data_IF_065816119741
#
_entry.id   IF_065816119741
#
_cell.length_a   1.000
_cell.length_b   1.000
_cell.length_c   1.000
_cell.angle_alpha   90.00
_cell.angle_beta   90.00
_cell.angle_gamma   90.00
#
_symmetry.space_group_name_H-M   'P 1'
#
loop_
_entity.id
_entity.type
_entity.pdbx_description
1 polymer ?
#
# COMPACT_ATOMS: atom_id res chain seq x y z
N UNK A 1 2.98 23.23 -6.04
CA UNK A 1 3.84 21.76 -5.43
C UNK A 1 3.62 20.11 -5.54
N UNK A 2 4.09 19.62 -5.91
CA UNK A 2 3.73 18.10 -5.87
C UNK A 2 4.25 17.64 -4.86
N UNK A 3 3.88 16.57 -3.56
CA UNK A 3 3.86 15.93 -2.61
C UNK A 3 3.67 14.82 -2.56
N UNK A 4 4.35 13.41 -2.24
CA UNK A 4 3.46 12.34 -2.21
C UNK A 4 2.40 12.70 -0.99
N UNK A 5 1.04 12.58 -1.61
CA UNK A 5 0.27 12.29 -0.13
C UNK A 5 -0.10 10.65 0.00
N UNK A 6 -0.50 10.66 1.47
CA UNK A 6 -0.36 9.31 2.14
C UNK A 6 -2.24 9.30 1.65
N UNK A 7 -2.20 8.25 0.87
CA UNK A 7 -3.19 7.50 0.47
C UNK A 7 -4.42 7.58 1.44
N UNK A 8 -5.20 7.65 1.29
CA UNK A 8 -6.69 7.99 2.35
C UNK A 8 -7.29 6.33 2.56
N UNK A 9 -6.75 5.36 1.37
CA UNK A 9 -7.01 3.91 1.58
C UNK A 9 -6.42 3.08 2.45
N UNK A 10 -4.99 4.06 2.84
CA UNK A 10 -4.46 3.13 4.08
C UNK A 10 -4.85 2.98 5.15
N UNK A 11 -4.37 1.88 6.07
CA UNK A 11 -5.16 1.34 6.97
C UNK A 11 -4.11 0.57 8.13
N UNK A 12 -4.61 1.19 9.24
CA UNK A 12 -3.44 -0.01 10.27
C UNK A 12 -3.91 -0.96 10.23
N UNK A 13 -2.50 -2.34 10.70
CA UNK A 13 -2.63 -3.78 11.19
C UNK A 13 -1.84 -3.79 11.87
N UNK A 14 -2.32 -3.91 13.34
CA UNK A 14 -1.99 -4.29 14.34
C UNK A 14 -0.67 -2.44 14.54
N UNK A 15 0.36 -2.85 14.51
CA UNK A 15 1.20 -1.73 14.38
C UNK A 15 2.05 -1.60 13.07
N UNK A 16 1.64 -2.01 11.93
CA UNK A 16 1.91 -1.71 10.66
C UNK A 16 0.79 -0.66 10.16
N UNK A 17 1.29 0.06 9.18
CA UNK A 17 0.43 0.75 8.63
C UNK A 17 0.92 0.74 7.00
N UNK A 18 -0.73 0.36 6.21
CA UNK A 18 0.09 -0.02 4.93
C UNK A 18 -1.25 0.85 4.03
N UNK A 19 -0.41 1.48 2.84
CA UNK A 19 -1.67 1.79 1.76
C UNK A 19 -0.87 2.02 0.57
N UNK A 20 -1.26 3.23 -0.20
CA UNK A 20 -0.96 3.50 -0.99
C UNK A 20 -0.60 4.78 -1.51
N UNK A 21 0.91 5.36 -1.46
CA UNK A 21 0.99 6.41 -1.43
C UNK A 21 1.23 6.93 -3.42
N UNK A 22 1.51 8.35 -4.07
CA UNK A 22 1.31 8.25 -5.61
C UNK A 22 1.26 9.66 -5.33
N UNK A 23 2.04 9.86 -7.07
CA UNK A 23 1.59 11.27 -7.31
C UNK A 23 0.87 11.00 -8.54
N UNK A 24 -0.34 11.29 -8.47
CA UNK A 24 -1.35 11.11 -9.49
C UNK A 24 -1.09 11.53 -11.17
N UNK A 25 -0.53 12.63 -11.26
CA UNK A 25 0.25 13.44 -12.04
C UNK A 25 1.05 13.02 -12.56
N UNK A 26 2.05 12.10 -12.57
CA UNK A 26 3.09 11.58 -12.66
C UNK A 26 2.92 10.17 -12.94
N UNK A 27 1.01 9.94 -12.97
CA UNK A 27 1.24 7.91 -12.39
C UNK A 27 2.41 7.32 -12.03
N UNK A 28 2.77 7.82 -11.05
CA UNK A 28 3.50 7.27 -9.94
C UNK A 28 2.88 6.83 -8.63
N UNK A 29 2.82 5.29 -8.37
CA UNK A 29 2.13 4.67 -7.51
C UNK A 29 3.37 3.52 -6.41
N UNK A 30 2.80 3.97 -5.36
CA UNK A 30 3.90 3.04 -4.52
C UNK A 30 2.77 2.00 -3.69
N UNK A 31 3.17 0.97 -3.27
CA UNK A 31 2.39 0.51 -2.01
C UNK A 31 3.26 0.70 -0.73
N UNK A 32 3.28 1.16 0.37
CA UNK A 32 3.88 1.68 1.01
C UNK A 32 3.29 1.37 2.53
N UNK A 33 4.43 0.77 3.24
CA UNK A 33 3.70 -0.24 4.48
C UNK A 33 5.15 0.31 5.60
N UNK A 34 4.58 1.18 6.63
CA UNK A 34 5.67 1.85 7.18
C UNK A 34 5.46 1.12 8.61
N UNK A 35 6.13 0.54 9.13
CA UNK A 35 6.10 -0.38 10.83
C UNK A 35 7.60 0.55 11.58
N UNK A 36 6.98 1.09 12.41
CA UNK A 36 8.02 1.96 13.20
C UNK A 36 9.29 0.67 13.56
N UNK A 37 9.99 0.52 13.05
CA UNK A 37 11.37 -0.48 13.55
C UNK A 37 10.55 -1.82 13.54
N UNK A 38 11.36 -2.88 14.26
CA UNK A 38 10.59 -4.17 14.22
C UNK A 38 9.26 -4.55 14.75
N UNK A 39 8.87 -5.06 14.35
CA UNK A 39 7.59 -5.03 14.79
C UNK A 39 6.89 -6.45 14.72
N UNK A 40 6.47 -7.26 15.84
CA UNK A 40 5.60 -8.56 15.99
C UNK A 40 4.37 -8.61 15.36
N UNK A 41 3.69 -9.80 14.83
CA UNK A 41 2.35 -9.71 14.42
C UNK A 41 2.23 -10.70 14.75
N UNK A 42 0.63 -11.07 14.68
CA UNK A 42 0.46 -12.40 15.47
C UNK A 42 0.05 -13.03 13.84
N UNK A 43 -0.56 -14.27 14.11
CA UNK A 43 -0.31 -15.20 12.71
C UNK A 43 -1.44 -14.55 12.08
N UNK A 44 -2.78 -13.81 12.76
CA UNK A 44 -3.67 -13.70 12.07
C UNK A 44 -3.76 -12.18 11.48
N UNK A 45 -2.61 -11.29 12.23
CA UNK A 45 -2.67 -9.54 11.68
C UNK A 45 -1.88 -10.24 10.54
N UNK A 46 -0.82 -11.13 10.50
CA UNK A 46 -0.07 -11.49 9.49
C UNK A 46 -0.86 -11.90 7.86
N UNK A 47 -2.23 -12.38 8.34
CA UNK A 47 -2.91 -12.50 7.18
C UNK A 47 -3.45 -11.26 6.60
N UNK A 48 -3.97 -10.89 7.58
CA UNK A 48 -4.41 -9.53 7.20
C UNK A 48 -3.64 -8.76 6.16
N UNK A 49 -2.36 -8.58 7.12
CA UNK A 49 -1.33 -7.82 5.94
C UNK A 49 -1.32 -7.77 4.33
N UNK A 50 -1.12 -9.86 4.65
CA UNK A 50 -0.90 -10.01 3.32
C UNK A 50 -1.71 -9.90 2.63
N UNK A 51 -3.67 -9.95 2.95
CA UNK A 51 -4.67 -10.00 2.31
C UNK A 51 -4.73 -8.46 2.05
N UNK A 52 -4.24 -7.66 2.60
CA UNK A 52 -4.91 -5.95 2.51
C UNK A 52 -3.59 -6.01 0.78
N UNK A 53 -1.97 -6.67 1.03
CA UNK A 53 -1.49 -6.11 -0.06
C UNK A 53 -1.82 -6.42 -1.30
N UNK A 54 -2.39 -7.32 -0.86
CA UNK A 54 -2.88 -8.26 -2.25
C UNK A 54 -4.16 -7.13 -2.74
N UNK A 55 -4.91 -6.80 -1.83
CA UNK A 55 -5.91 -6.41 -2.60
C UNK A 55 -5.37 -4.22 -2.84
N UNK A 56 -4.26 -4.50 -2.23
CA UNK A 56 -3.76 -3.07 -2.63
C UNK A 56 -3.46 -2.98 -4.60
N UNK A 57 -2.56 -4.21 -4.30
CA UNK A 57 -1.93 -4.78 -5.17
C UNK A 57 -2.73 -4.60 -7.08
N UNK A 58 -3.89 -5.22 -6.52
CA UNK A 58 -4.85 -5.34 -7.52
C UNK A 58 -5.54 -3.83 -7.76
N UNK A 59 -5.57 -2.80 -6.70
CA UNK A 59 -6.20 -2.03 -7.12
C UNK A 59 -4.87 -0.69 -7.75
N UNK A 60 -4.12 -1.20 -7.40
CA UNK A 60 -2.86 -0.29 -8.01
C UNK A 60 -2.37 -0.62 -9.56
N UNK A 61 -3.01 -1.81 -9.78
CA UNK A 61 -3.20 -2.66 -11.35
C UNK A 61 -4.25 -1.73 -12.19
N UNK A 62 -5.18 -1.42 -11.28
CA UNK A 62 -6.63 -0.83 -12.01
C UNK A 62 -6.00 0.48 -12.34
N UNK A 63 -5.47 1.12 -12.01
CA UNK A 63 -5.19 2.23 -11.63
C UNK A 63 -4.20 2.50 -12.89
N UNK A 64 -2.92 1.33 -13.13
CA UNK A 64 -1.84 1.70 -13.94
C UNK A 64 -2.41 1.27 -15.26
N UNK A 65 -3.38 0.42 -15.47
CA UNK A 65 -3.94 -0.28 -16.58
C UNK A 65 -3.44 -1.42 -16.46
N UNK A 66 -3.85 -2.43 -17.70
CA UNK A 66 -3.36 -3.75 -18.00
C UNK A 66 -2.14 -3.95 -18.49
N UNK A 67 -1.39 -2.98 -19.11
CA UNK A 67 -0.62 -3.02 -19.79
C UNK A 67 0.89 -2.73 -18.87
N UNK A 68 0.58 -3.15 -17.30
CA UNK A 68 1.75 -2.85 -16.48
C UNK A 68 3.18 -4.15 -16.78
N UNK A 69 4.17 -3.37 -16.98
CA UNK A 69 5.01 -4.28 -17.40
C UNK A 69 5.82 -4.49 -15.98
N UNK A 70 6.45 -5.87 -15.94
CA UNK A 70 7.10 -6.56 -14.58
C UNK A 70 8.17 -6.92 -15.33
#
# INVERSE_FOLDING_TARGET
MTTFQRSQQGRYIGPVWIGIHGVPREREYRIFIDANGVQHLTVDQARRLGEEALALADELQALLGPAGPF
#
